data_IF_795338101909
#
_entry.id   IF_795338101909
#
_cell.length_a   1.000
_cell.length_b   1.000
_cell.length_c   1.000
_cell.angle_alpha   90.00
_cell.angle_beta   90.00
_cell.angle_gamma   90.00
#
_symmetry.space_group_name_H-M   'P 1'
#
loop_
_entity.id
_entity.type
_entity.pdbx_description
1 polymer ?
#
# COMPACT_ATOMS: atom_id res chain seq x y z
N UNK A 1 16.05 -4.38 -4.53
CA UNK A 1 15.28 -5.37 -3.36
C UNK A 1 14.65 -4.27 -3.06
N UNK A 2 13.28 -4.67 -2.16
CA UNK A 2 12.14 -3.96 -1.59
C UNK A 2 11.85 -4.56 -0.55
N UNK A 3 11.70 -3.90 1.03
CA UNK A 3 10.46 -4.88 1.76
C UNK A 3 9.02 -4.55 1.27
N UNK A 4 8.35 -5.50 1.02
CA UNK A 4 7.10 -5.47 0.34
C UNK A 4 6.06 -5.98 1.18
N UNK A 5 5.48 -4.58 1.98
CA UNK A 5 4.20 -4.67 3.16
C UNK A 5 2.74 -5.41 2.36
N UNK A 6 2.31 -6.48 2.99
CA UNK A 6 1.47 -6.85 2.28
C UNK A 6 -0.24 -6.97 3.07
N UNK A 7 -0.69 -6.11 3.03
CA UNK A 7 -1.89 -6.14 4.31
C UNK A 7 -3.15 -7.00 3.29
N UNK A 8 -3.92 -7.85 3.88
CA UNK A 8 -4.81 -8.75 3.18
C UNK A 8 -6.53 -7.74 3.78
N UNK A 9 -7.42 -8.09 2.61
CA UNK A 9 -8.66 -7.50 3.17
C UNK A 9 -9.70 -8.46 2.26
N UNK A 10 -10.74 -8.51 2.66
CA UNK A 10 -11.32 -9.23 1.97
C UNK A 10 -12.87 -8.65 1.41
N UNK A 11 -12.29 -7.55 0.86
CA UNK A 11 -13.56 -6.43 0.08
C UNK A 11 -12.05 -5.99 -0.93
N UNK A 12 -12.58 -5.35 -2.37
CA UNK A 12 -11.86 -5.10 -3.16
C UNK A 12 -12.09 -3.75 -3.04
N UNK A 13 -13.40 -2.92 -2.90
CA UNK A 13 -13.49 -1.83 -2.66
C UNK A 13 -13.05 -1.31 -1.90
N UNK A 14 -12.94 -1.82 -0.19
CA UNK A 14 -12.64 -1.57 0.70
C UNK A 14 -10.77 -1.39 1.04
N UNK A 15 -10.34 -2.77 0.21
CA UNK A 15 -9.12 -2.82 0.15
C UNK A 15 -8.54 -1.47 -0.34
N UNK A 16 -9.16 -0.73 -1.55
CA UNK A 16 -8.81 0.16 -2.07
C UNK A 16 -8.80 1.71 -1.29
N UNK A 17 -9.89 1.38 -0.64
CA UNK A 17 -10.23 2.86 0.26
C UNK A 17 -9.25 2.82 1.49
N UNK A 18 -8.72 1.61 1.91
CA UNK A 18 -7.49 1.47 3.01
C UNK A 18 -6.42 2.12 2.32
N UNK A 19 -5.79 1.40 1.15
CA UNK A 19 -4.81 2.11 0.91
C UNK A 19 -4.54 3.67 0.60
N UNK A 20 -6.03 4.75 0.04
CA UNK A 20 -5.69 5.58 -0.02
C UNK A 20 -5.57 6.22 1.43
N UNK A 21 -6.37 5.91 2.54
CA UNK A 21 -6.32 6.46 3.74
C UNK A 21 -4.59 5.97 4.58
N UNK A 22 -3.54 4.75 3.81
CA UNK A 22 -2.46 4.64 4.04
C UNK A 22 -1.50 5.28 3.49
N UNK A 23 -2.18 5.51 2.37
CA UNK A 23 -1.35 6.53 1.71
C UNK A 23 -1.09 8.21 1.95
N UNK A 24 -2.43 8.78 2.81
CA UNK A 24 -2.40 9.97 2.72
C UNK A 24 -1.62 10.07 4.52
N UNK A 25 -2.35 9.09 5.49
CA UNK A 25 -1.76 8.37 6.70
C UNK A 25 -0.17 9.03 6.32
N UNK A 26 0.82 8.14 5.56
CA UNK A 26 2.44 8.15 5.41
C UNK A 26 2.39 9.82 4.98
N UNK A 27 1.71 10.34 3.92
CA UNK A 27 2.19 11.81 3.41
C UNK A 27 2.02 12.97 4.16
N UNK A 28 1.32 12.71 5.22
CA UNK A 28 1.43 13.52 6.33
C UNK A 28 2.48 13.79 7.17
N UNK A 29 3.53 12.80 7.18
CA UNK A 29 4.82 12.13 7.69
C UNK A 29 6.01 12.66 6.76
N UNK A 30 5.68 12.79 5.32
CA UNK A 30 7.05 12.53 4.22
C UNK A 30 7.45 13.68 3.85
N UNK A 31 8.46 13.88 3.63
CA UNK A 31 8.99 14.82 2.49
C UNK A 31 8.14 15.32 1.99
N UNK A 32 7.95 17.07 1.43
CA UNK A 32 7.51 17.42 0.64
C UNK A 32 8.58 17.93 -0.53
N UNK A 33 8.41 18.23 -2.02
CA UNK A 33 7.07 17.19 -3.05
C UNK A 33 7.41 15.70 -2.80
N UNK A 34 6.24 14.94 -2.90
CA UNK A 34 6.38 13.58 -3.16
C UNK A 34 5.92 13.22 -4.47
N UNK A 35 6.07 11.80 -5.00
CA UNK A 35 5.52 11.50 -6.16
C UNK A 35 3.96 10.64 -6.31
N UNK A 36 3.18 11.27 -7.68
CA UNK A 36 2.16 10.24 -7.48
C UNK A 36 1.77 10.25 -8.48
N UNK A 37 1.60 8.87 -9.14
CA UNK A 37 0.91 8.49 -10.70
C UNK A 37 -0.74 8.13 -10.47
N UNK A 38 -0.97 8.79 -11.58
CA UNK A 38 -2.76 8.18 -12.01
C UNK A 38 -2.26 8.31 -13.22
N UNK A 39 -3.21 7.37 -13.41
CA UNK A 39 -3.31 7.00 -15.31
C UNK A 39 -1.94 6.87 -15.81
N UNK A 40 -0.77 6.28 -14.98
CA UNK A 40 0.47 6.63 -15.50
C UNK A 40 1.25 7.75 -15.44
N UNK A 41 0.16 9.25 -15.45
CA UNK A 41 1.02 10.32 -15.11
C UNK A 41 1.54 10.99 -14.32
N UNK A 42 2.92 10.97 -14.08
CA UNK A 42 3.67 10.92 -12.70
C UNK A 42 3.46 12.88 -12.16
N UNK A 43 3.00 12.95 -11.27
CA UNK A 43 2.70 14.23 -10.52
C UNK A 43 3.34 14.47 -9.68
N UNK A 44 4.07 16.02 -9.37
CA UNK A 44 4.77 16.15 -8.05
C UNK A 44 4.30 16.75 -6.64
N UNK A 45 3.51 16.11 -5.96
CA UNK A 45 2.52 16.88 -4.74
C UNK A 45 3.24 17.64 -3.11
N UNK A 46 3.01 18.68 -2.96
CA UNK A 46 2.87 19.23 -2.08
C UNK A 46 2.25 18.97 -0.64
N UNK A 47 1.15 18.13 -1.43
CA UNK A 47 0.00 17.35 -0.28
C UNK A 47 0.10 16.58 -0.60
N UNK A 48 -0.86 15.46 0.28
CA UNK A 48 -1.97 14.13 0.57
C UNK A 48 -2.66 14.49 -0.66
N UNK A 49 -2.89 14.07 -1.97
CA UNK A 49 -4.10 14.03 -2.59
C UNK A 49 -5.79 13.40 -2.19
N UNK A 50 -6.31 14.03 -2.67
CA UNK A 50 -7.67 13.95 -2.42
C UNK A 50 -8.39 12.54 -3.03
N UNK A 51 -8.98 11.38 -2.79
CA UNK A 51 -9.43 10.10 -3.57
C UNK A 51 -10.43 10.65 -4.42
N UNK A 52 -9.55 10.61 -6.37
CA UNK A 52 -10.92 10.23 -6.94
C UNK A 52 -11.29 9.12 -6.88
N UNK A 53 -12.81 9.07 -7.37
CA UNK A 53 -13.71 7.94 -7.18
C UNK A 53 -14.30 7.70 -8.65
N UNK A 54 -14.33 6.16 -8.63
CA UNK A 54 -14.85 5.82 -10.01
C UNK A 54 -16.58 5.86 -9.99
N UNK A 55 -17.36 6.21 -11.60
CA UNK A 55 -18.41 5.97 -11.14
C UNK A 55 -18.94 4.97 -10.43
N UNK A 56 -18.33 3.72 -9.51
CA UNK A 56 -19.07 3.09 -8.95
C UNK A 56 -19.02 3.13 -7.29
N UNK A 57 -17.78 4.70 -7.02
CA UNK A 57 -17.70 5.27 -6.07
C UNK A 57 -16.91 4.90 -4.88
N UNK A 58 -15.92 3.78 -5.87
CA UNK A 58 -14.38 3.48 -4.93
C UNK A 58 -13.05 4.08 -5.57
N UNK A 59 -12.43 4.16 -4.47
CA UNK A 59 -11.15 5.13 -5.47
C UNK A 59 -10.10 4.78 -6.11
N UNK A 60 -10.03 5.78 -7.16
CA UNK A 60 -9.36 5.07 -7.93
C UNK A 60 -7.76 4.64 -7.91
N UNK A 61 -7.52 3.76 -8.91
CA UNK A 61 -6.04 2.84 -8.60
C UNK A 61 -4.59 4.46 -9.15
N UNK A 62 -3.80 3.78 -8.00
CA UNK A 62 -2.46 4.71 -8.18
C UNK A 62 -1.74 4.30 -7.79
N UNK A 63 -0.23 4.91 -7.80
CA UNK A 63 0.70 4.99 -7.24
C UNK A 63 1.56 5.82 -6.31
N UNK A 64 1.95 5.92 -5.31
CA UNK A 64 2.90 7.09 -4.47
C UNK A 64 4.23 6.61 -4.11
N UNK A 65 4.84 7.61 -4.46
CA UNK A 65 6.47 7.16 -3.72
C UNK A 65 6.73 8.69 -2.75
N UNK A 66 7.30 8.61 -1.74
CA UNK A 66 7.20 9.32 -0.86
C UNK A 66 9.03 9.02 0.67
N UNK A 67 9.25 10.02 0.63
CA UNK A 67 10.64 10.18 1.65
C UNK A 67 10.40 10.38 3.11
N UNK A 68 10.43 9.12 3.71
CA UNK A 68 10.12 8.84 5.51
C UNK A 68 11.29 8.43 6.43
N UNK A 69 12.26 9.76 6.88
CA UNK A 69 13.20 8.89 7.75
C UNK A 69 14.00 8.58 6.32
N UNK A 70 14.59 9.07 6.08
CA UNK A 70 15.33 8.79 4.79
C UNK A 70 15.33 7.92 3.79
N UNK A 71 14.15 6.78 3.80
CA UNK A 71 13.67 5.82 3.40
C UNK A 71 12.68 6.48 1.93
N UNK A 72 12.76 5.06 1.08
CA UNK A 72 11.65 5.46 0.04
C UNK A 72 10.56 4.73 0.22
N UNK A 73 9.78 5.22 0.50
CA UNK A 73 8.59 4.50 0.44
C UNK A 73 7.34 4.58 -0.25
N UNK A 74 7.38 3.22 -1.19
CA UNK A 74 6.09 3.24 -2.00
C UNK A 74 4.61 2.74 -1.68
N UNK A 75 4.06 3.57 -2.41
CA UNK A 75 2.31 2.96 -1.96
C UNK A 75 1.34 2.04 -3.01
N UNK A 76 0.85 1.32 -3.08
CA UNK A 76 0.01 0.92 -4.26
C UNK A 76 -1.23 0.66 -4.33
N UNK A 77 -2.02 0.91 -4.94
CA UNK A 77 -3.16 0.59 -5.30
C UNK A 77 -3.55 0.30 -6.35
N UNK A 78 -3.97 -1.41 -6.32
CA UNK A 78 -4.15 -2.14 -7.97
C UNK A 78 -5.53 -2.97 -7.69
N UNK A 79 -5.66 -3.40 -8.73
CA UNK A 79 -5.96 -5.13 -8.88
C UNK A 79 -4.98 -5.91 -8.51
N UNK A 80 -6.03 -7.28 -7.58
CA UNK A 80 -5.30 -7.96 -6.71
C UNK A 80 -4.57 -9.25 -7.82
N UNK A 81 -4.47 -9.02 -9.07
CA UNK A 81 -4.05 -10.09 -9.86
C UNK A 81 -2.46 -10.14 -9.70
N UNK A 82 -1.87 -11.16 -9.64
CA UNK A 82 -0.08 -11.49 -9.58
C UNK A 82 0.25 -10.42 -10.64
N UNK A 83 0.28 -10.53 -11.93
CA UNK A 83 0.34 -9.67 -12.93
C UNK A 83 0.59 -7.90 -12.77
N UNK A 84 -0.79 -7.56 -12.31
CA UNK A 84 -0.63 -6.22 -11.72
C UNK A 84 0.34 -6.22 -10.36
N UNK A 85 0.60 -6.57 -9.70
CA UNK A 85 0.95 -6.57 -7.88
C UNK A 85 2.26 -6.51 -8.68
N UNK A 86 3.15 -7.44 -9.23
CA UNK A 86 4.58 -7.56 -9.82
C UNK A 86 4.64 -6.38 -10.38
N UNK A 87 3.89 -5.85 -11.16
CA UNK A 87 3.91 -4.57 -12.42
C UNK A 87 4.39 -3.21 -11.61
N UNK A 88 3.16 -3.08 -10.94
CA UNK A 88 3.18 -2.31 -9.66
C UNK A 88 4.77 -1.96 -8.86
N UNK A 89 4.79 -3.45 -8.17
CA UNK A 89 6.01 -3.19 -7.02
C UNK A 89 7.33 -2.77 -8.27
N UNK A 90 7.23 -3.39 -9.43
CA UNK A 90 8.50 -3.17 -10.20
C UNK A 90 8.67 -1.91 -10.54
N UNK A 91 7.72 -1.26 -10.86
CA UNK A 91 7.63 0.30 -11.25
C UNK A 91 8.20 1.19 -10.02
N UNK A 92 7.62 0.92 -8.69
CA UNK A 92 8.18 1.74 -7.87
C UNK A 92 9.54 1.06 -7.09
N UNK A 93 9.93 0.11 -7.62
CA UNK A 93 11.37 -0.56 -7.27
C UNK A 93 12.17 0.45 -8.50
N UNK A 94 12.09 0.67 -9.56
CA UNK A 94 12.54 1.48 -10.25
C UNK A 94 12.80 2.69 -10.13
N UNK A 95 11.95 3.24 -9.37
CA UNK A 95 11.87 5.01 -8.90
C UNK A 95 12.54 4.71 -7.93
N UNK A 96 13.03 3.93 -7.02
CA UNK A 96 14.04 3.74 -6.00
C UNK A 96 13.20 3.74 -4.35
N UNK A 97 12.02 2.38 -4.74
CA UNK A 97 11.35 2.47 -3.76
C UNK A 97 12.29 1.50 -2.63
N UNK A 98 12.48 1.49 -1.20
CA UNK A 98 12.76 0.68 -0.42
C UNK A 98 11.84 -0.07 0.60
N UNK A 99 10.76 0.30 0.52
CA UNK A 99 10.06 -0.26 1.53
C UNK A 99 8.37 0.01 0.33
N UNK A 100 7.77 -1.10 0.04
CA UNK A 100 5.72 -0.75 -0.56
C UNK A 100 5.10 -1.15 0.27
N UNK A 101 4.24 -0.56 0.06
CA UNK A 101 2.86 -1.65 0.84
C UNK A 101 1.73 -1.82 -0.11
N UNK A 102 1.23 -2.32 -0.84
CA UNK A 102 0.19 -3.16 -1.28
C UNK A 102 -0.66 -3.61 -0.89
N UNK A 103 -2.46 -3.23 -0.68
CA UNK A 103 -3.32 -4.43 -0.35
C UNK A 103 -3.78 -5.68 -1.37
N UNK A 104 -4.11 -6.69 -0.91
CA UNK A 104 -4.26 -7.81 -1.74
C UNK A 104 -5.48 -8.71 -1.01
N UNK A 105 -6.56 -8.51 -2.32
CA UNK A 105 -7.48 -9.62 -1.92
C UNK A 105 -7.56 -10.86 -0.83
N UNK A 106 -7.88 -11.34 -0.17
CA UNK A 106 -8.28 -12.56 0.55
C UNK A 106 -9.45 -12.59 0.90
N UNK A 107 -9.70 -14.12 1.21
CA UNK A 107 -10.92 -14.63 1.45
C UNK A 107 -11.16 -14.65 2.95
N UNK A 108 -12.11 -15.30 4.20
CA UNK A 108 -12.78 -15.12 4.86
C UNK A 108 -11.54 -14.92 5.96
N UNK A 109 -11.33 -15.87 5.75
CA UNK A 109 -9.91 -16.89 6.30
C UNK A 109 -8.51 -16.11 6.07
N UNK A 110 -8.47 -14.96 5.51
CA UNK A 110 -6.87 -14.46 5.28
C UNK A 110 -6.52 -14.84 4.21
N UNK A 111 -6.76 -15.77 3.95
CA UNK A 111 -5.83 -16.48 2.49
C UNK A 111 -5.82 -16.32 1.45
N UNK A 112 -4.52 -15.66 0.50
CA UNK A 112 -4.69 -15.29 -0.44
C UNK A 112 -4.97 -15.94 -1.77
N UNK A 113 -5.53 -15.65 -2.88
CA UNK A 113 -5.86 -16.31 -4.13
C UNK A 113 -4.51 -16.35 -4.74
N UNK A 114 -3.84 -17.05 -5.51
CA UNK A 114 -2.56 -16.82 -6.05
C UNK A 114 -1.42 -16.54 -5.52
N UNK A 115 -1.60 -16.86 -3.67
CA UNK A 115 -0.54 -16.26 -3.26
C UNK A 115 0.81 -16.74 -3.52
N UNK A 116 0.77 -18.10 -3.89
CA UNK A 116 1.95 -19.00 -4.49
C UNK A 116 3.14 -18.28 -5.39
N UNK A 117 2.23 -17.97 -6.43
CA UNK A 117 2.55 -16.96 -8.03
C UNK A 117 2.67 -15.47 -7.86
N UNK A 118 2.36 -14.63 -6.63
CA UNK A 118 2.74 -13.36 -6.03
C UNK A 118 4.10 -13.53 -5.44
N UNK A 119 4.51 -14.22 -4.86
CA UNK A 119 5.19 -14.68 -3.39
C UNK A 119 6.48 -15.10 -4.12
N UNK A 120 6.64 -16.40 -4.93
CA UNK A 120 7.23 -16.86 -5.82
C UNK A 120 7.95 -15.93 -6.42
N UNK A 121 7.50 -14.98 -7.36
CA UNK A 121 7.82 -13.80 -8.29
C UNK A 121 8.84 -12.93 -7.14
N UNK A 122 8.03 -12.42 -6.21
CA UNK A 122 8.39 -11.56 -5.55
C UNK A 122 10.23 -11.75 -4.87
N UNK A 123 9.74 -13.45 -4.30
CA UNK A 123 10.83 -13.86 -3.58
C UNK A 123 12.37 -13.74 -4.83
N UNK A 124 11.81 -14.82 -5.99
CA UNK A 124 12.77 -14.28 -7.04
C UNK A 124 13.57 -12.96 -7.02
N UNK A 125 12.23 -12.26 -7.24
CA UNK A 125 13.01 -10.78 -7.67
C UNK A 125 14.08 -10.31 -6.42
N UNK A 126 13.92 -10.99 -5.07
CA UNK A 126 15.06 -10.67 -3.88
C UNK A 126 14.39 -9.97 -3.06
N UNK A 127 13.14 -9.70 -2.90
CA UNK A 127 12.17 -9.18 -1.95
C UNK A 127 11.96 -9.72 -0.88
N UNK A 128 11.79 -8.73 0.24
CA UNK A 128 11.27 -9.33 1.70
C UNK A 128 9.73 -8.80 1.95
N UNK A 129 9.03 -9.86 2.29
CA UNK A 129 7.93 -9.93 2.27
C UNK A 129 7.24 -10.00 3.03
N UNK A 130 6.47 -9.20 3.69
CA UNK A 130 6.24 -8.66 5.37
C UNK A 130 4.46 -8.79 5.41
N UNK A 131 3.89 -9.97 5.74
CA UNK A 131 2.35 -9.86 6.34
C UNK A 131 2.01 -9.24 7.53
N UNK A 132 1.24 -8.48 7.83
CA UNK A 132 1.03 -7.68 8.84
C UNK A 132 -0.02 -8.60 9.38
N UNK A 133 -0.21 -9.13 10.61
CA UNK A 133 -0.97 -10.09 11.06
C UNK A 133 -2.82 -9.95 11.46
N UNK A 134 -2.69 -8.93 10.84
CA UNK A 134 -4.08 -8.42 10.33
C UNK A 134 -4.67 -8.98 9.43
N UNK A 135 -6.19 -9.23 9.75
CA UNK A 135 -7.19 -9.49 8.14
C UNK A 135 -8.41 -8.12 8.17
N UNK A 136 -8.57 -7.74 7.09
CA UNK A 136 -9.21 -7.33 6.99
C UNK A 136 -10.59 -7.35 6.70
N UNK A 137 -11.67 -7.41 7.14
CA UNK A 137 -12.89 -8.34 7.22
C UNK A 137 -13.64 -7.57 6.12
N UNK A 138 -14.55 -8.35 5.57
CA UNK A 138 -15.90 -7.64 4.46
C UNK A 138 -16.52 -7.00 5.10
N UNK A 139 -16.38 -5.61 5.39
CA UNK A 139 -17.27 -4.65 5.70
C UNK A 139 -18.10 -3.99 4.97
N UNK A 140 -19.42 -4.36 5.19
CA UNK A 140 -20.54 -4.00 3.91
C UNK A 140 -20.72 -2.40 4.49
N UNK A 141 -20.62 -1.39 3.28
CA UNK A 141 -21.64 0.29 4.06
C UNK A 141 -20.86 0.60 4.89
N UNK A 142 -19.57 0.46 4.96
CA UNK A 142 -18.27 1.87 5.26
C UNK A 142 -18.64 2.82 5.08
N UNK A 143 -18.86 3.88 5.84
CA UNK A 143 -18.93 5.68 5.76
C UNK A 143 -17.51 5.67 5.16
N UNK A 144 -17.38 6.65 3.66
CA UNK A 144 -16.97 6.79 2.85
C UNK A 144 -16.05 8.26 3.18
N UNK A 145 -17.23 8.90 3.73
CA UNK A 145 -16.88 10.01 4.15
C UNK A 145 -16.79 10.75 5.86
N UNK A 146 -17.12 9.47 6.45
CA UNK A 146 -17.45 9.96 8.36
C UNK A 146 -16.10 9.29 8.84
N UNK A 147 -15.64 9.54 9.93
CA UNK A 147 -14.81 9.04 10.91
C UNK A 147 -14.87 7.15 11.05
N UNK A 148 -14.26 6.39 10.99
CA UNK A 148 -14.35 5.00 11.40
C UNK A 148 -13.33 4.75 12.26
N UNK A 149 -13.64 4.17 13.60
CA UNK A 149 -12.50 4.02 14.39
C UNK A 149 -11.88 2.57 14.10
N UNK A 150 -12.65 1.83 13.51
CA UNK A 150 -11.95 0.24 12.59
C UNK A 150 -11.47 0.19 11.60
N UNK A 151 -11.41 1.50 10.40
CA UNK A 151 -10.97 1.53 9.61
C UNK A 151 -9.61 2.40 10.03
N UNK A 152 -9.60 3.40 10.60
CA UNK A 152 -8.36 3.92 11.22
C UNK A 152 -7.47 2.97 11.96
N UNK A 153 -7.91 1.93 12.80
CA UNK A 153 -7.22 1.08 13.64
C UNK A 153 -6.83 0.05 12.71
N UNK A 154 -6.66 -0.38 11.21
CA UNK A 154 -6.27 -1.35 10.14
C UNK A 154 -4.81 -0.21 9.60
N UNK A 155 -5.65 0.69 9.48
CA UNK A 155 -4.44 1.91 8.74
C UNK A 155 -3.66 2.35 9.58
N UNK A 156 -3.76 2.50 11.05
CA UNK A 156 -2.85 2.27 11.59
C UNK A 156 -1.53 1.19 12.25
N UNK A 157 -2.05 0.17 12.16
CA UNK A 157 -1.27 -1.34 11.96
C UNK A 157 -0.89 -1.13 10.75
N UNK A 158 -1.18 -1.14 9.71
CA UNK A 158 -0.20 -0.94 8.72
C UNK A 158 0.67 0.02 8.88
N UNK A 159 0.48 1.41 8.57
CA UNK A 159 1.35 2.15 9.19
C UNK A 159 2.31 1.94 10.23
N UNK A 160 2.09 1.50 11.09
CA UNK A 160 3.38 1.39 11.81
C UNK A 160 3.87 -0.25 11.74
N UNK A 161 3.43 -1.06 10.64
CA UNK A 161 4.23 -2.00 9.89
C UNK A 161 5.51 -1.56 9.23
N UNK A 162 5.22 -0.03 8.40
CA UNK A 162 5.57 0.39 7.48
C UNK A 162 6.78 1.28 8.60
N UNK A 163 6.62 1.72 9.86
CA UNK A 163 7.50 3.26 10.58
C UNK A 163 8.56 1.46 11.11
N UNK A 164 8.17 0.19 11.33
CA UNK A 164 9.10 -0.79 11.56
C UNK A 164 10.22 -1.43 10.54
N UNK A 165 9.77 -1.07 9.44
CA UNK A 165 10.27 -1.81 8.42
C UNK A 165 11.27 -0.35 8.35
N UNK A 166 11.30 0.90 7.69
CA UNK A 166 11.52 2.07 7.65
C UNK A 166 12.87 1.92 8.99
N UNK A 167 12.44 1.65 10.53
CA UNK A 167 13.75 1.28 11.44
C UNK A 167 14.57 0.36 11.36
N UNK A 168 13.94 -0.91 10.98
CA UNK A 168 14.72 -1.94 10.09
C UNK A 168 16.25 -1.98 9.93
N UNK A 169 15.52 -0.82 8.50
CA UNK A 169 16.76 -0.75 7.85
C UNK A 169 17.22 0.65 7.84
N UNK A 170 17.18 1.77 8.69
CA UNK A 170 17.94 2.39 9.29
C UNK A 170 18.89 1.61 10.56
N UNK A 171 18.64 0.72 11.07
CA UNK A 171 19.58 -0.21 11.81
C UNK A 171 20.66 -0.52 11.24
N UNK A 172 20.60 -1.32 9.90
CA UNK A 172 20.88 -2.34 9.28
C UNK A 172 22.42 -1.34 8.32
N UNK A 173 22.17 0.30 8.11
CA UNK A 173 22.58 0.57 7.56
C UNK A 173 24.00 1.54 8.87
N UNK A 174 23.68 1.00 9.86
CA UNK A 174 24.48 1.96 10.78
C UNK A 174 26.05 1.10 11.31
#
# INVERSE_FOLDING_TARGET
>A
MAKIIIFRCANDALRDHISWMVYRALANQAVQPHAFWRNNQRLLLNAPQTPLFTPQGNPCKFKALMEIHTQQVGVLCTASTPQTIWHGIATLCREGADIIVVGVKCNAHGQIPDQRQIFDALTFDGHEIVIPPIVIPNIRNYPVHEPNNDLDYFVQQIANAVMDGINELNNQNR
#
